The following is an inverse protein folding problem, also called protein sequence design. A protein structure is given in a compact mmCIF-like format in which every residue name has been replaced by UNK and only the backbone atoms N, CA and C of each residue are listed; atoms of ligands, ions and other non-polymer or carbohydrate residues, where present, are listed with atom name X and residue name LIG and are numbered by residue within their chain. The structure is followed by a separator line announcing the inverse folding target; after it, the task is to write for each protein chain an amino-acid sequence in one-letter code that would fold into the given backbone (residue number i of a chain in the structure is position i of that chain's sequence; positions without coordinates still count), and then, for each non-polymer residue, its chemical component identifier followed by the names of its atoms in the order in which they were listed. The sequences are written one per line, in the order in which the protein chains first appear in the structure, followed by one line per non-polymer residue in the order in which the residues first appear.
data_IF_392546092932
#
_entry.id   IF_392546092932
#
_cell.length_a   1.000
_cell.length_b   1.000
_cell.length_c   1.000
_cell.angle_alpha   90.00
_cell.angle_beta   90.00
_cell.angle_gamma   90.00
#
_symmetry.space_group_name_H-M   'P 1'
#
loop_
_entity.id
_entity.type
_entity.pdbx_description
1 polymer ?
#
# COMPACT_ATOMS: atom_id res chain seq x y z
N UNK A 1 14.27 -6.28 -10.61
CA UNK A 1 14.40 -6.18 -9.10
C UNK A 1 14.70 -4.64 -9.33
N UNK A 2 15.76 -3.88 -9.94
CA UNK A 2 15.58 -2.63 -9.59
C UNK A 2 13.83 -1.54 -10.32
N UNK A 3 13.37 -1.58 -10.89
CA UNK A 3 12.82 -1.00 -11.15
C UNK A 3 11.30 -1.09 -10.18
N UNK A 4 11.18 -2.61 -10.24
CA UNK A 4 10.02 -2.46 -9.17
C UNK A 4 10.30 -2.13 -7.82
N UNK A 5 11.77 -1.85 -7.43
CA UNK A 5 12.05 -1.51 -6.20
C UNK A 5 11.72 -0.03 -6.21
N UNK A 6 11.92 0.71 -7.79
CA UNK A 6 11.96 2.26 -7.34
C UNK A 6 10.71 2.54 -7.34
N UNK A 7 9.56 1.93 -7.73
CA UNK A 7 8.30 1.48 -7.42
C UNK A 7 7.65 1.80 -6.16
N UNK A 8 8.79 0.81 -5.41
CA UNK A 8 7.93 0.70 -4.17
C UNK A 8 8.48 1.51 -3.62
N UNK A 9 9.24 2.48 -3.27
CA UNK A 9 10.34 3.91 -3.01
C UNK A 9 9.59 4.37 -3.15
N UNK A 10 8.89 4.98 -4.30
CA UNK A 10 8.01 6.27 -4.80
C UNK A 10 6.76 6.19 -3.95
N UNK A 11 5.95 4.74 -4.48
CA UNK A 11 4.45 4.22 -3.98
C UNK A 11 4.91 5.32 -2.48
N UNK A 12 5.55 4.48 -1.62
CA UNK A 12 5.76 4.52 -0.34
C UNK A 12 6.53 6.28 0.18
N UNK A 13 6.87 7.22 -1.06
CA UNK A 13 6.96 8.70 -0.51
C UNK A 13 5.81 9.29 -0.45
N UNK A 14 5.12 9.16 -1.42
CA UNK A 14 3.49 9.85 -1.79
C UNK A 14 2.73 9.15 -0.92
N UNK A 15 2.72 8.25 0.12
CA UNK A 15 2.25 7.77 1.09
C UNK A 15 2.66 8.60 2.38
N UNK A 16 3.73 8.54 2.87
CA UNK A 16 4.54 9.93 3.66
C UNK A 16 3.84 10.92 3.65
N UNK A 17 3.99 11.44 2.36
CA UNK A 17 3.08 13.22 1.85
C UNK A 17 1.90 13.54 2.88
N UNK A 18 0.73 12.11 2.68
CA UNK A 18 -0.23 12.52 3.31
C UNK A 18 -0.89 11.38 4.09
N UNK A 19 -0.31 11.00 4.92
CA UNK A 19 -0.34 10.30 6.15
C UNK A 19 -0.18 10.88 7.17
N UNK A 20 -1.66 11.34 8.06
CA UNK A 20 -1.84 12.23 9.06
C UNK A 20 -2.95 11.16 9.32
N UNK A 21 -3.16 12.25 11.33
CA UNK A 21 -4.78 11.11 11.32
C UNK A 21 -5.82 11.72 11.01
N UNK A 22 -7.28 11.59 10.78
CA UNK A 22 -8.21 11.98 10.36
C UNK A 22 -8.44 11.29 8.78
N UNK A 23 -7.10 10.26 8.32
CA UNK A 23 -7.33 9.45 6.70
C UNK A 23 -7.92 8.32 6.99
N UNK A 24 -8.62 7.54 6.56
CA UNK A 24 -8.90 6.46 6.49
C UNK A 24 -7.81 5.53 5.80
N UNK A 25 -7.56 3.82 6.03
CA UNK A 25 -6.76 3.21 5.36
C UNK A 25 -7.21 3.11 4.03
N UNK A 26 -8.34 2.94 3.75
CA UNK A 26 -8.70 3.29 2.55
C UNK A 26 -8.23 3.66 1.45
N UNK A 27 -8.38 4.99 2.24
CA UNK A 27 -8.16 6.11 1.36
C UNK A 27 -6.86 5.95 0.74
N UNK A 28 -5.42 5.72 1.60
CA UNK A 28 -4.08 5.41 1.71
C UNK A 28 -3.82 4.00 0.71
N UNK A 29 -4.87 2.55 0.65
CA UNK A 29 -4.84 1.65 -0.36
C UNK A 29 -5.31 2.82 -2.20
N UNK A 30 -6.09 3.11 -1.88
CA UNK A 30 -6.23 3.87 -3.39
C UNK A 30 -5.82 4.75 -3.38
N UNK A 31 -4.27 5.68 -2.89
CA UNK A 31 -3.43 6.36 -3.38
C UNK A 31 -2.36 5.39 -4.01
N UNK A 32 -1.93 4.48 -3.35
CA UNK A 32 -1.25 3.33 -3.55
C UNK A 32 -1.28 2.34 -5.03
N UNK A 33 -3.06 2.04 -5.08
CA UNK A 33 -3.46 1.48 -6.35
C UNK A 33 -3.23 2.34 -7.11
N UNK A 34 -3.82 3.88 -7.43
CA UNK A 34 -3.94 4.50 -8.30
C UNK A 34 -2.19 4.80 -8.90
N UNK A 35 -1.11 5.18 -8.10
CA UNK A 35 0.45 4.91 -8.71
C UNK A 35 1.06 4.24 -8.85
N UNK A 36 0.45 2.90 -8.40
CA UNK A 36 1.10 1.63 -8.88
C UNK A 36 0.92 1.30 -10.22
N UNK A 37 -0.57 1.23 -10.19
CA UNK A 37 -1.20 1.09 -11.97
C UNK A 37 -0.13 2.43 -12.99
N UNK A 38 -0.45 3.53 -12.49
CA UNK A 38 0.15 4.91 -13.55
C UNK A 38 1.50 4.16 -13.83
N UNK A 39 2.75 3.70 -12.96
CA UNK A 39 3.64 2.86 -13.12
C UNK A 39 4.17 1.89 -13.95
N UNK A 40 2.34 1.59 -14.71
CA UNK A 40 2.63 -0.03 -15.16
C UNK A 40 2.94 -1.22 -14.79
N UNK A 41 2.63 -1.14 -13.58
CA UNK A 41 2.81 -2.21 -12.42
C UNK A 41 1.16 -2.51 -12.18
N UNK A 42 1.32 -4.04 -11.09
CA UNK A 42 0.31 -4.41 -10.36
C UNK A 42 0.87 -4.30 -8.97
N UNK A 43 -0.09 -4.63 -7.92
CA UNK A 43 -0.06 -5.54 -6.76
C UNK A 43 0.28 -6.86 -6.80
N UNK A 44 1.39 -7.23 -5.92
CA UNK A 44 1.13 -9.28 -5.72
C UNK A 44 0.86 -9.08 -4.53
N UNK A 45 -0.36 -8.31 -3.97
CA UNK A 45 -1.03 -8.53 -2.82
C UNK A 45 -2.71 -8.72 -3.78
N UNK A 46 -3.38 -8.12 -4.36
CA UNK A 46 -4.31 -7.86 -4.95
C UNK A 46 -4.94 -9.31 -5.60
N UNK A 47 -5.36 -10.02 -5.03
CA UNK A 47 -6.17 -11.24 -5.67
C UNK A 47 -5.40 -12.57 -5.65
N UNK A 48 -3.86 -12.25 -4.30
CA UNK A 48 -3.21 -13.52 -3.90
C UNK A 48 -3.94 -14.05 -2.99
N UNK A 49 -3.70 -15.55 -2.82
CA UNK A 49 -5.02 -15.82 -1.65
C UNK A 49 -6.38 -15.39 -1.71
N UNK A 50 -6.78 -14.42 -2.48
CA UNK A 50 -8.29 -13.70 -2.11
C UNK A 50 -7.86 -12.42 -1.04
N UNK A 51 -7.11 -12.31 -1.24
CA UNK A 51 -6.26 -10.73 -0.62
C UNK A 51 -6.97 -9.67 -1.27
N UNK A 52 -7.52 -8.55 -0.97
CA UNK A 52 -8.58 -7.80 -1.69
C UNK A 52 -8.14 -6.46 -2.01
N UNK A 53 -6.46 -5.98 -2.02
CA UNK A 53 -6.12 -4.72 -1.53
C UNK A 53 -4.68 -4.64 -2.29
N UNK A 54 -4.18 -3.65 -2.64
CA UNK A 54 -3.03 -3.22 -3.52
C UNK A 54 -1.79 -3.23 -2.34
N UNK A 55 -1.95 -2.96 -1.46
CA UNK A 55 -1.04 -2.74 0.10
C UNK A 55 -1.54 -3.48 0.91
N UNK A 56 -0.80 -4.10 1.85
CA UNK A 56 -0.89 -4.42 3.48
C UNK A 56 -0.45 -3.30 4.79
N UNK A 57 -1.49 -3.01 5.28
CA UNK A 57 -1.58 -1.92 5.89
C UNK A 57 -1.92 -2.46 7.82
N UNK A 58 -1.09 -2.61 8.57
CA UNK A 58 -1.21 -3.05 10.27
C UNK A 58 -1.06 -2.01 10.73
N UNK A 59 -2.00 -1.58 12.03
CA UNK A 59 -2.34 -0.48 13.22
C UNK A 59 -1.84 -1.10 14.07
N UNK A 60 -1.40 -0.51 15.46
CA UNK A 60 -1.14 -1.03 16.45
C UNK A 60 -0.42 -2.57 16.88
N UNK A 61 -1.56 -3.33 17.49
CA UNK A 61 -1.40 -4.19 17.60
C UNK A 61 -1.62 -5.59 16.88
N UNK A 62 -1.94 -5.10 15.08
CA UNK A 62 -2.42 -6.06 13.99
C UNK A 62 -0.51 -6.19 13.42
N UNK A 63 -0.23 -7.31 13.73
CA UNK A 63 0.89 -8.05 13.45
C UNK A 63 1.43 -7.92 11.61
N UNK A 64 0.93 -8.06 11.02
CA UNK A 64 1.21 -8.14 9.51
C UNK A 64 -0.37 -8.75 8.76
N UNK A 65 -0.24 -8.23 7.09
CA UNK A 65 -1.21 -8.51 6.53
C UNK A 65 -2.72 -8.10 6.74
N UNK A 66 -2.53 -6.63 7.45
CA UNK A 66 -3.50 -5.95 7.88
C UNK A 66 -4.49 -5.66 6.39
N UNK A 67 -5.85 -5.95 6.65
CA UNK A 67 -6.64 -5.77 5.72
C UNK A 67 -6.92 -4.01 5.53
N UNK A 68 -6.51 -2.80 4.59
CA UNK A 68 -7.15 -1.75 4.16
C UNK A 68 -8.50 -1.51 4.42
N UNK A 69 -8.81 -0.72 5.44
CA UNK A 69 -10.57 -0.55 5.54
C UNK A 69 -10.87 0.68 5.82
N UNK A 70 -12.22 1.27 6.35
CA UNK A 70 -12.42 2.40 6.19
C UNK A 70 -12.40 2.72 8.25
N UNK A 71 -11.52 2.40 8.75
CA UNK A 71 -10.80 2.21 9.68
C UNK A 71 -9.88 3.91 9.81
N UNK A 72 -10.32 4.68 10.15
CA UNK A 72 -9.62 6.30 10.37
C UNK A 72 -8.29 6.14 11.32
N UNK A 73 -7.15 6.76 10.84
CA UNK A 73 -6.16 6.60 11.89
C UNK A 73 -6.32 7.64 12.50
N UNK A 74 -6.06 7.71 14.06
CA UNK A 74 -5.90 8.40 15.06
C UNK A 74 -4.63 8.99 15.12
N UNK A 75 -4.77 10.00 16.26
CA UNK A 75 -3.21 10.66 17.07
C UNK A 75 -2.81 9.48 17.94
N UNK A 76 -1.22 9.29 17.76
CA UNK A 76 -0.73 7.77 17.96
C UNK A 76 -1.07 6.90 17.83
N UNK A 77 -1.62 6.70 16.67
CA UNK A 77 -1.79 5.22 16.16
C UNK A 77 -0.12 4.72 15.62
N UNK A 78 0.31 3.83 15.64
CA UNK A 78 1.23 3.40 14.90
C UNK A 78 0.71 2.76 13.67
N UNK A 79 1.47 2.80 12.39
CA UNK A 79 1.12 2.00 11.06
C UNK A 79 1.98 1.26 10.58
N UNK A 80 2.46 0.19 10.15
CA UNK A 80 3.07 -0.23 8.98
C UNK A 80 2.44 -0.40 7.92
N UNK A 81 3.19 0.01 6.77
CA UNK A 81 2.59 -0.25 5.03
C UNK A 81 3.60 -1.28 4.59
N UNK A 82 3.02 -1.94 3.88
CA UNK A 82 3.74 -2.99 3.05
C UNK A 82 3.27 -2.90 1.16
N UNK A 83 4.40 -3.02 0.59
CA UNK A 83 4.08 -2.71 -0.83
C UNK A 83 5.04 -3.65 -1.49
N UNK A 84 4.89 -4.28 -2.23
CA UNK A 84 4.78 -5.36 -3.32
C UNK A 84 4.17 -4.80 -4.52
N UNK A 85 5.35 -4.12 -5.68
CA UNK A 85 4.42 -3.87 -7.26
C UNK A 85 5.44 -4.97 -7.63
N UNK A 86 4.72 -5.35 -8.82
CA UNK A 86 4.87 -6.23 -9.80
C UNK A 86 4.90 -5.75 -11.25
N UNK A 87 6.07 -5.92 -11.99
CA UNK A 87 6.30 -5.26 -13.11
C UNK A 87 6.45 -6.49 -13.92
N UNK A 88 5.48 -6.20 -15.09
CA UNK A 88 5.70 -7.86 -16.21
C UNK A 88 6.06 -6.98 -17.10
N UNK A 89 7.10 -7.56 -17.29
CA UNK A 89 8.33 -7.14 -18.39
C UNK A 89 8.00 -8.33 -19.55
N UNK A 90 7.39 -8.16 -20.81
CA UNK A 90 7.67 -9.48 -22.27
C UNK A 90 8.47 -8.88 -22.59
N UNK A 91 10.47 -9.38 -22.50
CA UNK A 91 11.30 -9.18 -23.03
C UNK A 91 11.21 -10.14 -24.44
#
# INVERSE_FOLDING_TARGET
MKDAGKVVVETLAIIEEVIKPEITIAELNKLAEEFIIKQGARSSFKGYCGFPAFISTSVNDEVVHGIPSNRVLLEGDIISIDCIPEILTLN
#
